data_IF_837475329084
#
_entry.id   IF_837475329084
#
_cell.length_a   1.000
_cell.length_b   1.000
_cell.length_c   1.000
_cell.angle_alpha   90.00
_cell.angle_beta   90.00
_cell.angle_gamma   90.00
#
_symmetry.space_group_name_H-M   'P 1'
#
loop_
_entity.id
_entity.type
_entity.pdbx_description
1 polymer ?
#
# COMPACT_ATOMS: atom_id res chain seq x y z
N UNK A 1 -4.29 18.60 5.95
CA UNK A 1 -4.79 18.12 5.22
C UNK A 1 -4.19 16.75 5.11
N UNK A 2 -4.94 15.52 5.37
CA UNK A 2 -4.32 14.02 5.92
C UNK A 2 -3.88 13.15 4.30
N UNK A 3 -3.11 12.73 4.27
CA UNK A 3 -2.08 12.90 3.22
C UNK A 3 -2.55 11.09 2.91
N UNK A 4 -3.51 10.38 1.87
CA UNK A 4 -4.03 9.20 1.55
C UNK A 4 -2.80 8.54 0.79
N UNK A 5 -2.51 7.07 1.18
CA UNK A 5 -1.35 6.21 0.84
C UNK A 5 -1.60 4.80 0.32
N UNK A 6 -2.09 4.41 -0.61
CA UNK A 6 -2.37 2.94 -0.66
C UNK A 6 -1.37 2.44 -0.84
N UNK A 7 -1.13 1.67 0.35
CA UNK A 7 0.03 0.66 -0.11
C UNK A 7 -0.31 -0.79 -0.42
N UNK A 8 0.47 -1.22 -1.90
CA UNK A 8 0.57 -2.22 -2.41
C UNK A 8 1.93 -2.82 -2.09
N UNK A 9 1.98 -4.06 -1.44
CA UNK A 9 3.20 -4.82 -1.01
C UNK A 9 3.57 -5.29 -2.09
N UNK A 10 2.53 -6.08 -3.28
CA UNK A 10 3.17 -6.71 -4.66
C UNK A 10 3.55 -7.85 -4.04
N UNK A 11 4.51 -8.76 -5.02
CA UNK A 11 4.98 -10.17 -4.65
C UNK A 11 6.58 -9.99 -4.45
N UNK A 12 6.54 -11.49 -4.19
CA UNK A 12 8.50 -12.12 -4.14
C UNK A 12 8.63 -10.96 -2.10
N UNK A 13 9.68 -10.28 -2.63
CA UNK A 13 10.26 -9.84 -1.48
C UNK A 13 9.48 -8.15 -1.21
N UNK A 14 8.55 -7.66 -1.96
CA UNK A 14 7.72 -6.79 -2.12
C UNK A 14 6.64 -6.65 -0.79
N UNK A 15 6.07 -7.84 0.26
CA UNK A 15 6.00 -7.68 1.53
C UNK A 15 6.68 -7.28 2.41
N UNK A 16 8.47 -7.88 2.30
CA UNK A 16 9.31 -7.87 3.47
C UNK A 16 9.82 -6.45 3.48
N UNK A 17 9.83 -5.52 2.02
CA UNK A 17 10.49 -4.46 1.77
C UNK A 17 9.10 -3.33 2.62
N UNK A 18 8.30 -3.39 1.25
CA UNK A 18 7.05 -2.22 2.29
C UNK A 18 6.80 -2.59 3.37
N UNK A 19 6.71 -3.86 4.78
CA UNK A 19 6.50 -3.82 5.68
C UNK A 19 7.41 -2.41 6.71
N UNK A 20 9.09 -2.83 6.42
CA UNK A 20 9.78 -1.89 6.66
C UNK A 20 9.95 -0.45 6.38
N UNK A 21 9.32 -0.02 4.63
CA UNK A 21 8.89 0.92 4.40
C UNK A 21 7.66 2.01 5.15
N UNK A 22 6.70 1.12 5.66
CA UNK A 22 5.82 1.40 6.20
C UNK A 22 6.45 2.15 7.57
N UNK A 23 6.96 1.19 8.55
CA UNK A 23 7.76 1.84 9.71
C UNK A 23 8.33 2.90 9.79
N UNK A 24 9.22 3.16 8.89
CA UNK A 24 10.17 4.18 8.80
C UNK A 24 9.09 5.36 8.40
N UNK A 25 7.91 5.36 7.12
CA UNK A 25 6.83 6.41 7.07
C UNK A 25 6.07 6.73 8.66
N UNK A 26 5.62 5.64 9.20
CA UNK A 26 5.14 5.94 10.55
C UNK A 26 5.79 6.79 11.85
N UNK A 27 7.24 6.42 11.57
CA UNK A 27 7.98 7.27 12.79
C UNK A 27 8.44 8.57 11.73
N UNK A 28 8.41 8.96 10.97
CA UNK A 28 8.23 10.40 9.80
C UNK A 28 7.02 11.14 10.37
N UNK A 29 5.94 10.31 9.73
CA UNK A 29 4.63 11.06 10.16
C UNK A 29 4.56 11.23 11.64
N UNK A 30 5.21 10.30 12.78
CA UNK A 30 4.64 10.89 14.46
C UNK A 30 5.88 12.11 14.68
N UNK A 31 7.20 12.12 13.60
CA UNK A 31 8.01 13.38 14.04
C UNK A 31 7.69 14.46 13.38
N UNK A 32 6.96 14.48 12.24
CA UNK A 32 6.81 16.01 11.21
C UNK A 32 5.16 16.06 11.31
N UNK A 33 4.71 14.91 11.85
CA UNK A 33 2.90 15.40 11.93
C UNK A 33 2.33 15.49 10.76
N UNK A 34 3.00 14.29 9.72
CA UNK A 34 2.47 14.02 8.40
C UNK A 34 0.58 14.25 8.12
N UNK A 35 0.19 13.41 8.51
CA UNK A 35 -1.39 12.92 9.18
C UNK A 35 -1.54 12.01 7.80
N UNK A 36 0.03 10.77 8.07
CA UNK A 36 -0.82 10.09 6.90
C UNK A 36 -1.93 9.21 7.38
N UNK A 37 -2.71 8.78 6.26
CA UNK A 37 -3.46 7.61 6.03
C UNK A 37 -3.77 6.73 5.44
N UNK A 38 -3.10 5.58 5.78
CA UNK A 38 -2.45 4.00 5.32
C UNK A 38 -3.74 3.43 5.25
N UNK A 39 -3.66 2.60 3.69
CA UNK A 39 -4.51 1.56 2.93
C UNK A 39 -4.16 0.85 2.13
N UNK A 40 -4.53 -0.51 2.48
CA UNK A 40 -3.86 -1.77 1.75
C UNK A 40 -4.46 -2.59 0.73
N UNK A 41 -3.97 -2.79 -0.55
CA UNK A 41 -4.51 -3.92 -1.16
C UNK A 41 -3.55 -4.47 -2.04
N UNK A 42 -4.14 -5.29 -2.93
CA UNK A 42 -3.13 -6.58 -3.45
C UNK A 42 -2.87 -6.08 -5.00
N UNK A 43 -1.71 -6.39 -5.35
CA UNK A 43 -1.38 -5.61 -7.20
C UNK A 43 -0.28 -7.28 -7.37
N UNK A 44 -0.62 -7.05 -8.80
CA UNK A 44 0.34 -8.31 -9.21
C UNK A 44 -0.51 -9.99 -8.89
N UNK A 45 0.89 -11.04 -8.64
CA UNK A 45 0.49 -12.25 -8.54
C UNK A 45 -0.92 -12.21 -7.36
N UNK A 46 -0.34 -11.54 -6.33
CA UNK A 46 -1.20 -11.88 -4.93
C UNK A 46 -2.80 -11.12 -5.63
N UNK A 47 -2.62 -10.00 -6.39
CA UNK A 47 -4.24 -9.50 -6.67
C UNK A 47 -4.37 -11.04 -8.27
N UNK A 48 -3.56 -11.56 -8.77
CA UNK A 48 -4.07 -12.29 -9.72
C UNK A 48 -4.67 -14.21 -8.64
N UNK A 49 -4.14 -13.93 -7.72
CA UNK A 49 -5.13 -15.36 -6.83
C UNK A 49 -5.77 -14.41 -6.06
N UNK A 50 -5.98 -13.39 -5.64
CA UNK A 50 -7.55 -12.76 -4.95
C UNK A 50 -8.55 -12.53 -6.22
N UNK A 51 -7.93 -11.94 -7.21
CA UNK A 51 -9.34 -11.27 -7.77
C UNK A 51 -9.33 -11.62 -9.35
N UNK A 52 -8.44 -12.62 -9.83
CA UNK A 52 -8.35 -13.30 -10.76
C UNK A 52 -7.58 -12.72 -11.98
N UNK A 53 -7.58 -11.61 -11.61
CA UNK A 53 -6.89 -10.55 -12.28
C UNK A 53 -5.25 -9.58 -12.11
N UNK A 54 -4.47 -9.13 -12.67
CA UNK A 54 -3.25 -8.66 -12.07
C UNK A 54 -3.06 -6.90 -11.14
N UNK A 55 -4.46 -6.79 -11.56
CA UNK A 55 -4.80 -5.38 -11.26
C UNK A 55 -6.18 -5.06 -11.72
N UNK A 56 -6.79 -5.19 -10.11
CA UNK A 56 -8.61 -5.24 -10.01
C UNK A 56 -9.02 -3.52 -9.89
N UNK A 57 -10.48 -4.07 -10.97
CA UNK A 57 -10.40 -1.78 -11.10
C UNK A 57 -10.70 -1.51 -9.40
N UNK A 58 -11.36 -1.84 -8.85
CA UNK A 58 -11.43 -1.44 -7.52
C UNK A 58 -9.98 -1.06 -6.63
N UNK A 59 -8.86 -1.87 -7.19
CA UNK A 59 -7.62 -1.05 -6.19
C UNK A 59 -6.92 -0.34 -7.34
N UNK A 60 -7.43 0.01 -8.92
CA UNK A 60 -7.51 0.82 -9.51
C UNK A 60 -7.81 2.69 -8.89
N UNK A 61 -9.47 2.52 -8.75
CA UNK A 61 -10.13 3.46 -8.04
C UNK A 61 -9.63 3.65 -6.85
N UNK A 62 -9.11 2.86 -6.07
CA UNK A 62 -8.75 3.26 -4.70
C UNK A 62 -7.12 4.41 -4.83
N UNK A 63 -6.55 4.40 -6.10
CA UNK A 63 -6.12 5.06 -5.94
C UNK A 63 -5.40 6.52 -7.08
N UNK A 64 -6.77 6.45 -7.73
CA UNK A 64 -7.23 7.81 -8.21
C UNK A 64 -7.35 8.87 -6.61
#
# INVERSE_FOLDING_TARGET
MSKKILVLPGDGIGPEIVAEAVKVLQAADAKFSLQCELSYDELGGAAYDKYGTPLADETLERAR
#
